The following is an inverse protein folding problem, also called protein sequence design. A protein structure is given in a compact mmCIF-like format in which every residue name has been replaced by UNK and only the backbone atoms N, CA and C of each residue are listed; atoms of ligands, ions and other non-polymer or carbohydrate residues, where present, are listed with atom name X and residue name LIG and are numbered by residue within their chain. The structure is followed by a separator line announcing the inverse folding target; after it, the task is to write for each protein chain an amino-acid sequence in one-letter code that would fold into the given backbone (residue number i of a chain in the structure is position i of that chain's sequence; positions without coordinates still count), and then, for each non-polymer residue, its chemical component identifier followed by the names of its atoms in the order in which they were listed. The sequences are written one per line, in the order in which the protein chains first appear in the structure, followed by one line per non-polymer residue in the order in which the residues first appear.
data_IF_595855517189
#
_entry.id   IF_595855517189
#
_cell.length_a   1.000
_cell.length_b   1.000
_cell.length_c   1.000
_cell.angle_alpha   90.00
_cell.angle_beta   90.00
_cell.angle_gamma   90.00
#
_symmetry.space_group_name_H-M   'P 1'
#
loop_
_entity.id
_entity.type
_entity.pdbx_description
1 polymer ?
#
# COMPACT_ATOMS: atom_id res chain seq x y z
N UNK A 1 -47.34 5.71 8.13
CA UNK A 1 -48.72 6.10 7.07
C UNK A 1 -48.66 4.81 5.69
N UNK A 2 -47.38 4.70 4.80
CA UNK A 2 -47.05 4.00 3.95
C UNK A 2 -47.32 2.23 3.99
N UNK A 3 -47.18 2.03 4.98
CA UNK A 3 -47.67 0.69 5.63
C UNK A 3 -49.42 1.08 5.95
N UNK A 4 -49.92 1.48 6.35
CA UNK A 4 -51.02 1.24 6.44
C UNK A 4 -51.98 1.75 4.76
N UNK A 5 -51.41 2.17 3.87
CA UNK A 5 -51.79 1.76 2.70
C UNK A 5 -51.92 0.72 2.25
N UNK A 6 -50.45 -0.32 2.33
CA UNK A 6 -50.65 -1.95 1.81
C UNK A 6 -51.66 -2.55 2.65
N UNK A 7 -52.01 -2.14 4.32
CA UNK A 7 -53.24 -3.36 4.64
C UNK A 7 -54.16 -2.59 4.13
N UNK A 8 -54.52 -1.52 3.54
CA UNK A 8 -55.82 -1.13 2.92
C UNK A 8 -56.34 -1.18 1.56
N UNK A 9 -54.91 -1.61 0.58
CA UNK A 9 -55.00 -1.52 -0.72
C UNK A 9 -53.40 -2.52 -1.08
N UNK A 10 -53.29 -3.67 -0.81
CA UNK A 10 -51.95 -4.97 -0.67
C UNK A 10 -51.55 -4.43 -2.18
N UNK A 11 -52.15 -3.86 -3.28
CA UNK A 11 -51.31 -3.85 -4.69
C UNK A 11 -51.28 -2.84 -4.99
N UNK A 12 -50.42 -2.04 -4.21
CA UNK A 12 -49.45 -0.74 -4.85
C UNK A 12 -48.23 -1.06 -5.19
N UNK A 13 -47.41 -0.88 -6.23
CA UNK A 13 -45.99 -1.43 -6.45
C UNK A 13 -45.36 -0.09 -5.74
N UNK A 14 -46.47 1.50 -6.22
CA UNK A 14 -45.51 2.60 -6.16
C UNK A 14 -44.91 2.64 -4.80
N UNK A 15 -45.92 2.32 -3.67
CA UNK A 15 -45.91 2.50 -1.95
C UNK A 15 -44.95 1.00 -1.60
N UNK A 16 -44.54 0.36 -2.20
CA UNK A 16 -43.44 -1.04 -2.10
C UNK A 16 -42.22 -0.19 -2.36
N UNK A 17 -42.07 0.25 -3.58
CA UNK A 17 -40.90 0.96 -3.94
C UNK A 17 -40.27 2.15 -3.14
N UNK A 18 -41.84 3.01 -2.52
CA UNK A 18 -40.89 3.62 -1.49
C UNK A 18 -40.75 3.34 0.10
N UNK A 19 -41.28 2.29 0.44
CA UNK A 19 -41.16 1.63 1.43
C UNK A 19 -39.85 0.44 1.24
N UNK A 20 -39.48 -0.03 0.00
CA UNK A 20 -38.08 0.00 0.49
C UNK A 20 -36.97 0.62 0.21
N UNK A 21 -37.07 1.60 -1.18
CA UNK A 21 -36.17 2.90 -0.49
C UNK A 21 -36.22 3.70 1.13
N UNK A 22 -36.96 3.80 1.68
CA UNK A 22 -36.73 3.74 2.96
C UNK A 22 -36.17 2.82 4.09
N UNK A 23 -36.50 1.84 3.64
CA UNK A 23 -36.18 0.63 4.61
C UNK A 23 -34.59 0.35 3.93
N UNK A 24 -33.88 0.73 3.11
CA UNK A 24 -32.97 0.74 2.29
C UNK A 24 -32.25 1.68 2.82
N UNK A 25 -32.71 3.26 3.13
CA UNK A 25 -32.25 4.60 3.85
C UNK A 25 -31.66 4.00 5.28
N UNK A 26 -32.89 3.34 5.63
CA UNK A 26 -32.82 3.08 7.74
C UNK A 26 -32.09 1.97 7.57
N UNK A 27 -31.09 1.18 6.84
CA UNK A 27 -30.04 0.16 6.94
C UNK A 27 -31.13 -1.32 6.87
N UNK A 28 -32.26 -1.09 7.10
CA UNK A 28 -32.90 -2.29 7.46
C UNK A 28 -33.20 -3.27 5.88
N UNK A 29 -32.00 -3.77 5.56
CA UNK A 29 -31.87 -3.98 3.76
C UNK A 29 -33.09 -5.56 4.10
N UNK A 30 -33.01 -6.53 5.03
CA UNK A 30 -34.24 -7.71 5.07
C UNK A 30 -35.08 -7.25 4.61
N UNK A 31 -35.75 -5.86 4.69
CA UNK A 31 -36.92 -4.99 4.79
C UNK A 31 -37.24 -4.50 3.63
N UNK A 32 -36.21 -3.93 3.01
CA UNK A 32 -35.94 -3.07 1.94
C UNK A 32 -35.92 -4.42 0.83
N UNK A 33 -35.52 -5.45 1.06
CA UNK A 33 -35.28 -6.66 -0.09
C UNK A 33 -37.27 -6.98 -0.44
N UNK A 34 -37.21 -7.54 1.14
CA UNK A 34 -38.87 -7.74 0.64
C UNK A 34 -39.82 -6.90 -0.15
N UNK A 35 -39.75 -5.63 0.04
CA UNK A 35 -40.67 -4.82 -0.47
C UNK A 35 -40.09 -4.54 -2.09
N UNK A 36 -39.00 -4.25 -2.21
CA UNK A 36 -38.10 -4.18 -3.73
C UNK A 36 -38.47 -5.45 -4.93
N UNK A 37 -38.35 -6.79 -4.32
CA UNK A 37 -38.78 -8.38 -4.83
C UNK A 37 -40.04 -7.84 -5.11
N UNK A 38 -41.06 -7.84 -4.20
CA UNK A 38 -42.62 -7.05 -4.55
C UNK A 38 -42.93 -6.39 -5.83
N UNK A 39 -41.70 -5.13 -5.99
CA UNK A 39 -42.07 -4.18 -7.41
C UNK A 39 -41.29 -5.48 -8.11
N UNK A 40 -40.28 -5.71 -8.32
CA UNK A 40 -39.82 -6.43 -9.24
C UNK A 40 -40.82 -7.40 -10.18
N UNK A 41 -41.38 -8.30 -9.19
CA UNK A 41 -41.96 -9.66 -9.28
C UNK A 41 -43.83 -9.07 -9.69
N UNK A 42 -43.94 -7.99 -9.77
CA UNK A 42 -44.94 -7.10 -9.95
C UNK A 42 -45.16 -6.82 -11.74
N UNK A 43 -46.40 -7.79 -12.46
CA UNK A 43 -45.98 -7.77 -13.87
C UNK A 43 -46.82 -6.63 -14.48
N UNK A 44 -47.14 -5.74 -13.85
CA UNK A 44 -47.84 -4.21 -14.23
C UNK A 44 -47.33 -2.89 -14.32
N UNK A 45 -45.77 -3.46 -14.04
CA UNK A 45 -45.18 -2.00 -12.83
C UNK A 45 -44.11 -2.09 -14.26
N UNK A 46 -44.38 -0.59 -14.85
CA UNK A 46 -43.57 0.00 -15.38
C UNK A 46 -41.89 -0.53 -15.46
N UNK A 47 -40.76 -0.31 -16.96
CA UNK A 47 -39.51 -1.15 -16.79
C UNK A 47 -38.75 0.05 -15.88
N UNK A 48 -38.83 0.78 -15.78
CA UNK A 48 -37.41 2.15 -15.50
C UNK A 48 -37.65 1.76 -14.08
N UNK A 49 -39.19 1.33 -13.41
CA UNK A 49 -39.47 1.34 -12.35
C UNK A 49 -38.83 -0.14 -11.71
N UNK A 50 -39.30 -0.90 -12.50
CA UNK A 50 -38.43 -2.52 -12.21
C UNK A 50 -37.03 -2.50 -12.05
N UNK A 51 -36.45 -1.31 -13.12
CA UNK A 51 -34.56 -1.87 -13.32
C UNK A 51 -34.15 -0.91 -11.46
N UNK A 52 -35.06 0.04 -11.40
CA UNK A 52 -34.37 0.64 -10.40
C UNK A 52 -35.16 0.77 -9.05
N UNK A 53 -35.62 -0.32 -8.83
CA UNK A 53 -35.67 -1.44 -8.01
C UNK A 53 -34.79 -2.96 -7.75
N UNK A 54 -34.30 -3.22 -9.18
CA UNK A 54 -33.24 -3.70 -9.67
C UNK A 54 -31.91 -3.43 -9.04
N UNK A 55 -32.00 -2.12 -9.39
CA UNK A 55 -30.63 -1.53 -8.98
C UNK A 55 -30.46 -1.01 -7.66
N UNK A 56 -30.90 -1.13 -6.94
CA UNK A 56 -31.20 -1.23 -5.06
C UNK A 56 -31.09 -2.37 -4.72
N UNK A 57 -31.83 -3.46 -5.12
CA UNK A 57 -31.67 -4.36 -4.59
C UNK A 57 -30.10 -5.24 -4.87
N UNK A 58 -29.83 -5.04 -6.22
CA UNK A 58 -28.16 -5.46 -6.31
C UNK A 58 -27.38 -4.79 -5.37
N UNK A 59 -27.65 -3.21 -4.88
CA UNK A 59 -26.91 -1.92 -4.20
C UNK A 59 -26.82 -2.84 -2.85
N UNK A 60 -27.65 -3.35 -2.41
CA UNK A 60 -28.34 -4.14 -1.09
C UNK A 60 -27.27 -5.42 -0.91
N UNK A 61 -27.52 -6.16 -1.93
CA UNK A 61 -26.43 -7.64 -2.29
C UNK A 61 -25.32 -7.33 -2.12
N UNK A 62 -24.33 -6.40 -2.49
CA UNK A 62 -23.18 -5.66 -2.07
C UNK A 62 -22.97 -5.54 -0.96
N UNK A 63 -23.84 -4.46 0.15
CA UNK A 63 -23.66 -3.87 0.96
C UNK A 63 -23.33 -5.27 2.02
N UNK A 64 -24.76 -6.48 1.76
CA UNK A 64 -24.90 -7.75 2.45
C UNK A 64 -24.03 -8.81 2.26
N UNK A 65 -23.42 -8.77 1.13
CA UNK A 65 -21.93 -9.84 0.94
C UNK A 65 -21.15 -10.31 1.55
N UNK A 66 -20.71 -11.08 2.37
CA UNK A 66 -19.81 -11.68 3.17
C UNK A 66 -18.44 -11.57 2.00
N UNK A 67 -18.47 -11.21 0.79
CA UNK A 67 -17.45 -11.25 0.11
C UNK A 67 -17.22 -9.94 -0.51
N UNK A 68 -16.09 -9.65 0.05
CA UNK A 68 -15.42 -8.13 -0.37
C UNK A 68 -14.10 -7.80 -1.37
N UNK A 69 -14.11 -7.27 -2.19
CA UNK A 69 -12.86 -7.07 -3.32
C UNK A 69 -12.71 -5.57 -3.46
N UNK A 70 -11.48 -5.22 -3.09
CA UNK A 70 -11.23 -4.01 -3.45
C UNK A 70 -9.75 -4.15 -3.95
N UNK A 71 -9.45 -3.19 -4.62
CA UNK A 71 -7.77 -3.25 -5.14
C UNK A 71 -7.44 -2.09 -5.54
N UNK A 72 -6.02 -1.34 -5.64
CA UNK A 72 -5.30 -0.13 -6.16
C UNK A 72 -4.28 -0.78 -7.73
N UNK A 73 -4.55 -0.16 -8.45
CA UNK A 73 -3.35 -0.62 -9.64
C UNK A 73 -2.84 1.13 -9.93
N UNK A 74 -1.33 1.27 -9.53
CA UNK A 74 -0.50 2.10 -10.00
C UNK A 74 0.37 1.95 -11.28
N UNK A 75 0.13 2.88 -12.70
CA UNK A 75 1.40 2.88 -13.43
C UNK A 75 1.56 4.74 -14.04
N UNK A 76 3.03 4.42 -14.00
CA UNK A 76 3.79 5.62 -14.36
C UNK A 76 5.24 5.45 -14.58
N UNK A 77 5.60 6.97 -14.77
CA UNK A 77 7.01 7.11 -15.37
C UNK A 77 7.55 7.99 -14.22
N UNK A 78 8.65 7.33 -13.96
CA UNK A 78 9.62 8.19 -13.04
C UNK A 78 10.85 8.42 -13.20
N UNK A 79 11.48 9.52 -13.29
CA UNK A 79 12.92 9.98 -13.44
C UNK A 79 13.92 9.60 -11.73
N UNK A 80 15.93 8.86 -12.55
CA UNK A 80 16.01 8.75 -11.32
C UNK A 80 17.57 9.41 -11.71
N UNK A 81 18.00 10.20 -10.37
CA UNK A 81 19.18 10.40 -10.71
C UNK A 81 20.67 9.32 -10.46
N UNK A 82 20.10 8.68 -9.44
CA UNK A 82 21.17 7.44 -9.55
C UNK A 82 19.91 5.78 -9.63
N UNK A 83 19.89 5.49 -10.81
CA UNK A 83 19.18 4.28 -11.09
C UNK A 83 19.77 2.89 -10.76
N UNK A 84 21.36 3.25 -10.57
CA UNK A 84 22.11 1.89 -10.46
C UNK A 84 22.32 1.34 -9.20
N UNK A 85 22.18 2.60 -8.44
CA UNK A 85 22.51 2.72 -6.78
C UNK A 85 24.05 2.77 -6.74
N UNK A 86 25.17 3.43 -7.99
CA UNK A 86 25.98 3.21 -7.56
C UNK A 86 26.57 4.27 -6.47
N UNK A 87 27.92 4.24 -6.29
CA UNK A 87 28.61 5.37 -5.33
C UNK A 87 28.78 6.46 -6.15
N UNK A 88 28.87 7.20 -5.32
CA UNK A 88 29.24 8.95 -5.43
C UNK A 88 30.36 9.52 -6.09
N UNK A 89 31.19 8.58 -6.12
CA UNK A 89 32.94 8.55 -6.07
C UNK A 89 33.48 7.42 -7.09
N UNK A 90 34.40 7.49 -8.29
CA UNK A 90 35.22 6.37 -8.13
C UNK A 90 36.03 5.80 -7.58
N UNK A 91 36.23 6.64 -6.37
CA UNK A 91 37.40 5.93 -5.52
C UNK A 91 36.84 4.99 -4.36
N UNK A 92 37.04 4.19 -4.49
CA UNK A 92 36.03 2.82 -3.57
C UNK A 92 37.71 2.15 -3.13
N UNK A 93 37.23 1.23 -2.36
CA UNK A 93 38.17 0.14 -1.18
C UNK A 93 37.81 -1.03 -2.18
N UNK A 94 38.94 -1.89 -2.28
CA UNK A 94 38.51 -3.17 -3.11
C UNK A 94 39.99 -4.03 -1.95
N UNK A 95 39.66 -5.10 -1.27
CA UNK A 95 40.40 -5.76 -0.64
C UNK A 95 41.50 -5.19 0.47
N UNK A 96 40.76 -3.88 1.21
CA UNK A 96 41.24 -2.97 1.72
C UNK A 96 42.43 -1.88 1.18
N UNK A 97 42.40 -2.11 0.12
CA UNK A 97 43.60 -0.77 -0.72
C UNK A 97 42.39 -0.08 -1.28
N UNK A 98 42.83 1.31 -1.86
CA UNK A 98 42.31 2.15 -2.91
C UNK A 98 42.49 1.80 -3.88
N UNK A 99 40.66 1.62 -4.99
CA UNK A 99 40.97 1.33 -5.95
C UNK A 99 39.70 2.50 -7.41
N UNK A 100 39.92 2.55 -8.51
CA UNK A 100 39.41 3.51 -9.04
C UNK A 100 38.23 2.34 -9.67
N UNK A 101 36.94 2.88 -9.89
CA UNK A 101 36.07 2.20 -10.36
C UNK A 101 35.74 2.92 -11.69
N UNK A 102 35.32 1.82 -12.65
CA UNK A 102 34.84 2.22 -13.83
C UNK A 102 33.77 3.62 -13.73
N UNK A 103 33.71 4.42 -14.46
CA UNK A 103 32.52 5.65 -14.26
C UNK A 103 31.49 4.85 -14.84
N UNK A 104 31.08 3.74 -15.54
CA UNK A 104 29.76 3.23 -15.61
C UNK A 104 29.08 2.31 -14.22
N UNK A 105 30.12 1.95 -13.58
CA UNK A 105 29.66 1.81 -11.85
C UNK A 105 29.31 2.56 -11.21
N UNK A 106 29.27 4.19 -11.07
CA UNK A 106 29.21 5.29 -10.43
C UNK A 106 27.46 5.44 -10.79
N UNK A 107 27.41 6.75 -10.02
CA UNK A 107 26.19 7.47 -10.14
C UNK A 107 25.49 7.55 -11.88
N UNK A 108 24.26 6.39 -12.28
CA UNK A 108 23.80 6.33 -13.36
C UNK A 108 22.08 7.25 -13.47
N UNK A 109 21.90 8.28 -14.29
CA UNK A 109 20.76 8.58 -14.12
C UNK A 109 19.82 7.61 -15.26
N UNK A 110 18.53 7.34 -15.29
CA UNK A 110 17.56 6.88 -15.90
C UNK A 110 16.10 7.10 -15.70
N UNK A 111 15.57 6.69 -16.43
CA UNK A 111 14.03 6.84 -16.63
C UNK A 111 13.49 5.29 -16.42
N UNK A 112 12.27 4.81 -15.68
CA UNK A 112 11.52 3.56 -15.59
C UNK A 112 9.94 4.37 -15.91
N UNK A 113 9.64 2.81 -16.43
CA UNK A 113 8.06 2.52 -16.17
C UNK A 113 8.18 1.34 -15.31
N UNK A 114 6.78 1.92 -14.59
CA UNK A 114 6.39 1.39 -13.30
C UNK A 114 4.90 1.08 -12.93
N UNK A 115 4.65 -0.10 -12.68
CA UNK A 115 3.48 -0.79 -12.46
C UNK A 115 3.29 -1.30 -11.52
N UNK A 116 2.52 -0.99 -10.22
CA UNK A 116 2.07 -1.75 -9.08
C UNK A 116 0.25 -1.80 -9.51
N UNK A 117 0.29 -3.03 -8.47
CA UNK A 117 -1.09 -3.58 -8.07
C UNK A 117 -1.37 -4.30 -6.76
N UNK A 118 -1.71 -4.04 -6.14
CA UNK A 118 -2.59 -4.48 -4.78
C UNK A 118 -4.17 -4.64 -5.04
N UNK A 119 -4.76 -6.69 -4.54
CA UNK A 119 -5.53 -6.88 -4.61
C UNK A 119 -6.30 -7.44 -3.09
N UNK A 120 -7.18 -7.07 -2.74
CA UNK A 120 -7.43 -7.91 -1.31
C UNK A 120 -9.19 -8.03 -2.05
N UNK A 121 -8.85 -9.44 -1.13
CA UNK A 121 -9.98 -10.53 -1.05
C UNK A 121 -10.40 -10.44 0.51
N UNK A 122 -11.89 -10.27 1.03
CA UNK A 122 -12.19 -10.43 2.48
C UNK A 122 -13.54 -11.36 2.39
N UNK A 123 -13.44 -12.19 3.30
CA UNK A 123 -14.49 -12.96 3.77
C UNK A 123 -14.96 -12.97 4.89
N UNK A 124 -16.21 -12.23 4.94
CA UNK A 124 -16.85 -12.11 6.58
C UNK A 124 -17.34 -13.09 7.25
N UNK A 125 -16.91 -13.82 7.83
CA UNK A 125 -18.16 -14.83 8.64
C UNK A 125 -19.48 -13.91 9.50
N UNK A 126 -19.26 -13.46 9.51
CA UNK A 126 -20.64 -12.77 10.04
C UNK A 126 -20.69 -13.08 11.75
N UNK A 127 -19.57 -13.12 12.39
CA UNK A 127 -19.26 -13.67 13.91
C UNK A 127 -19.41 -12.41 14.55
N UNK A 128 -19.55 -12.78 15.97
CA UNK A 128 -18.96 -11.85 17.06
C UNK A 128 -18.31 -12.47 18.06
N UNK A 129 -17.50 -11.81 18.27
CA UNK A 129 -16.44 -10.99 17.68
C UNK A 129 -16.53 -11.01 16.63
N UNK A 130 -16.33 -10.08 15.49
CA UNK A 130 -16.33 -10.02 14.05
C UNK A 130 -14.65 -10.77 13.64
N UNK A 131 -14.91 -11.73 12.41
CA UNK A 131 -13.76 -12.17 11.78
C UNK A 131 -13.86 -12.59 10.30
N UNK A 132 -13.16 -12.36 10.22
CA UNK A 132 -12.78 -12.34 8.44
C UNK A 132 -11.53 -13.56 8.21
N UNK A 133 -11.97 -13.60 6.68
CA UNK A 133 -10.51 -13.90 6.25
C UNK A 133 -10.50 -13.76 5.11
N UNK A 134 -8.88 -13.17 5.20
CA UNK A 134 -8.46 -12.15 3.75
C UNK A 134 -7.13 -12.66 3.20
N UNK A 135 -7.22 -12.55 2.08
CA UNK A 135 -6.41 -12.67 1.14
C UNK A 135 -5.78 -11.59 0.42
N UNK A 136 -4.44 -11.20 0.44
CA UNK A 136 -3.94 -10.16 -0.20
C UNK A 136 -2.73 -10.23 -1.21
N UNK A 137 -2.58 -9.90 -2.25
CA UNK A 137 -2.08 -9.49 -3.40
C UNK A 137 -1.70 -8.62 -3.78
N UNK A 138 -0.11 -8.83 -4.09
CA UNK A 138 0.55 -7.20 -4.62
C UNK A 138 1.27 -7.59 -5.44
N UNK A 139 1.54 -7.32 -6.28
CA UNK A 139 3.04 -6.93 -8.06
C UNK A 139 3.39 -5.35 -7.68
N UNK A 140 4.82 -5.77 -8.11
CA UNK A 140 5.29 -4.67 -8.71
C UNK A 140 6.33 -4.87 -9.77
N UNK A 141 6.50 -4.04 -10.76
CA UNK A 141 7.16 -4.26 -12.00
C UNK A 141 7.74 -2.80 -12.50
N UNK A 142 9.17 -2.64 -12.47
CA UNK A 142 9.65 -1.39 -12.50
C UNK A 142 10.77 -1.69 -14.40
N UNK A 143 10.83 -1.13 -15.62
CA UNK A 143 11.74 -1.38 -16.28
C UNK A 143 12.14 0.14 -16.89
N UNK A 144 13.39 -0.57 -16.33
CA UNK A 144 14.64 0.79 -16.77
C UNK A 144 14.48 1.36 -18.81
N UNK A 145 15.09 2.27 -18.77
CA UNK A 145 15.29 2.63 -20.41
C UNK A 145 16.87 1.98 -20.74
N UNK A 146 17.35 2.21 -19.35
CA UNK A 146 19.07 2.31 -19.67
C UNK A 146 19.74 1.19 -18.97
N UNK A 147 19.45 1.10 -17.30
CA UNK A 147 20.00 0.26 -16.90
C UNK A 147 19.19 -1.00 -16.25
N UNK A 148 18.55 -1.99 -17.72
CA UNK A 148 18.02 -2.68 -17.44
C UNK A 148 18.28 -4.19 -16.05
N UNK A 149 19.25 -4.20 -16.33
CA UNK A 149 19.95 -4.87 -14.97
C UNK A 149 19.59 -4.78 -13.53
N UNK A 150 18.85 -3.61 -13.12
CA UNK A 150 18.23 -2.78 -11.84
C UNK A 150 16.55 -2.91 -12.64
N UNK A 151 16.08 -3.77 -13.64
CA UNK A 151 14.53 -3.69 -13.89
C UNK A 151 14.35 -4.88 -12.91
N UNK A 152 13.16 -4.56 -12.07
CA UNK A 152 12.66 -5.24 -10.52
C UNK A 152 11.53 -5.44 -10.97
N UNK A 153 10.96 -7.26 -10.51
CA UNK A 153 9.60 -7.33 -10.48
C UNK A 153 9.16 -8.15 -9.07
N UNK A 154 8.56 -7.65 -8.67
CA UNK A 154 8.09 -8.57 -7.40
C UNK A 154 6.80 -9.06 -7.20
N UNK A 155 6.60 -9.93 -6.06
CA UNK A 155 5.23 -10.86 -6.33
C UNK A 155 5.28 -11.12 -5.19
N UNK A 156 4.07 -10.84 -4.30
CA UNK A 156 3.85 -11.28 -3.09
C UNK A 156 2.06 -11.60 -3.00
N UNK A 157 1.79 -13.18 -1.87
CA UNK A 157 0.32 -13.68 -1.30
C UNK A 157 0.60 -13.20 -0.23
N UNK A 158 -0.53 -12.95 0.95
CA UNK A 158 -0.54 -13.06 1.68
C UNK A 158 -2.52 -13.76 2.26
N UNK A 159 -1.88 -14.55 3.12
CA UNK A 159 -3.69 -15.19 3.62
C UNK A 159 -3.58 -15.34 5.40
N UNK A 160 -4.51 -15.26 5.98
CA UNK A 160 -4.86 -15.52 7.00
C UNK A 160 -6.07 -14.71 7.38
N UNK A 161 -6.78 -14.66 8.82
CA UNK A 161 -7.65 -14.77 9.57
C UNK A 161 -7.42 -12.59 9.84
N UNK A 162 -8.34 -12.32 10.44
CA UNK A 162 -8.20 -11.10 10.75
C UNK A 162 -9.63 -10.94 11.93
N UNK A 163 -9.20 -10.93 13.09
CA UNK A 163 -10.15 -10.97 14.11
C UNK A 163 -10.28 -9.75 14.49
N UNK A 164 -11.88 -9.23 14.57
CA UNK A 164 -12.11 -7.61 15.26
C UNK A 164 -12.45 -7.47 16.63
N UNK A 165 -12.00 -7.22 17.76
CA UNK A 165 -12.45 -6.77 18.90
C UNK A 165 -13.24 -5.58 19.26
N UNK A 166 -14.22 -5.21 19.92
CA UNK A 166 -14.68 -3.94 19.88
C UNK A 166 -15.10 -3.40 21.72
N UNK A 167 -13.58 -3.38 22.46
CA UNK A 167 -13.80 -3.35 23.79
C UNK A 167 -14.52 -2.73 24.45
N UNK A 168 -14.72 -1.51 23.80
CA UNK A 168 -15.65 -0.38 23.99
C UNK A 168 -16.48 0.84 23.14
N UNK A 169 -17.57 1.24 23.04
CA UNK A 169 -17.81 1.90 21.66
C UNK A 169 -16.86 2.69 21.28
N UNK A 170 -16.57 2.61 19.94
CA UNK A 170 -16.05 3.65 19.22
C UNK A 170 -14.18 3.14 19.76
N UNK A 171 -13.86 2.43 19.92
CA UNK A 171 -12.31 1.35 19.96
C UNK A 171 -12.66 -0.06 19.32
N UNK A 172 -11.43 -0.22 18.60
CA UNK A 172 -11.47 -1.36 17.68
C UNK A 172 -10.15 -1.95 17.97
N UNK A 173 -9.97 -3.44 18.39
CA UNK A 173 -8.98 -3.75 18.83
C UNK A 173 -8.29 -4.95 17.32
N UNK A 174 -7.80 -4.72 16.44
CA UNK A 174 -7.50 -5.96 14.97
C UNK A 174 -6.35 -6.68 15.45
N UNK A 175 -6.25 -7.90 15.32
CA UNK A 175 -5.99 -8.96 15.18
C UNK A 175 -5.19 -10.04 13.73
N UNK A 176 -4.14 -9.62 13.29
CA UNK A 176 -4.19 -10.38 11.88
C UNK A 176 -2.64 -11.46 11.99
N UNK A 177 -2.59 -12.20 12.07
CA UNK A 177 -1.80 -13.26 12.10
C UNK A 177 -1.77 -13.91 9.94
N UNK A 178 -1.15 -13.53 9.64
CA UNK A 178 -0.57 -14.30 7.91
C UNK A 178 0.09 -15.31 7.91
N UNK A 179 -0.11 -16.20 6.80
CA UNK A 179 0.96 -16.66 6.39
C UNK A 179 1.19 -15.67 4.87
N UNK A 180 2.68 -15.84 4.63
CA UNK A 180 2.81 -15.54 2.97
C UNK A 180 4.30 -15.73 2.11
N UNK A 181 3.55 -15.33 0.82
CA UNK A 181 4.99 -16.65 -0.36
C UNK A 181 5.36 -15.37 -1.00
N UNK A 182 6.61 -14.91 -0.97
CA UNK A 182 6.75 -13.63 -2.38
C UNK A 182 8.11 -14.22 -3.19
N UNK A 183 8.24 -13.41 -3.62
CA UNK A 183 9.01 -13.66 -4.92
C UNK A 183 9.76 -12.48 -5.52
N UNK A 184 10.99 -12.49 -6.55
CA UNK A 184 11.60 -11.36 -6.87
C UNK A 184 12.60 -11.35 -8.26
N UNK A 185 12.86 -11.04 -8.70
CA UNK A 185 13.46 -11.08 -10.08
C UNK A 185 14.20 -9.53 -10.43
N UNK A 186 15.09 -9.86 -10.53
CA UNK A 186 16.05 -8.59 -10.84
C UNK A 186 17.14 -8.92 -12.26
N UNK A 187 16.82 -7.60 -12.96
CA UNK A 187 17.26 -7.53 -14.17
C UNK A 187 17.09 -9.19 -15.18
N UNK A 188 15.98 -8.75 -14.76
CA UNK A 188 14.98 -10.06 -15.59
C UNK A 188 15.51 -11.42 -15.19
N UNK A 189 16.21 -11.61 -14.48
CA UNK A 189 16.45 -13.38 -13.27
C UNK A 189 15.62 -13.22 -12.08
N UNK A 190 16.00 -14.61 -12.29
CA UNK A 190 15.47 -14.76 -10.60
C UNK A 190 16.25 -14.82 -9.63
N UNK A 191 15.56 -13.81 -8.87
CA UNK A 191 16.47 -13.61 -7.81
C UNK A 191 16.15 -14.37 -6.61
N UNK A 192 15.22 -14.01 -5.95
CA UNK A 192 14.83 -14.83 -4.69
C UNK A 192 13.65 -15.12 -4.50
N UNK A 193 13.00 -16.51 -3.79
CA UNK A 193 11.54 -16.47 -3.58
C UNK A 193 11.70 -16.94 -2.04
N UNK A 194 10.72 -16.50 -1.75
CA UNK A 194 10.69 -16.30 0.39
C UNK A 194 9.22 -16.90 0.45
N UNK A 195 9.28 -17.51 1.95
CA UNK A 195 8.11 -18.37 2.56
C UNK A 195 8.08 -17.83 4.28
N UNK A 196 6.97 -17.22 4.75
CA UNK A 196 6.83 -16.29 5.98
C UNK A 196 5.70 -16.28 7.00
N UNK A 197 5.68 -15.78 7.84
CA UNK A 197 4.25 -15.40 8.33
C UNK A 197 4.55 -14.23 9.18
N UNK A 198 3.22 -13.79 9.59
CA UNK A 198 3.09 -12.30 10.56
C UNK A 198 2.14 -12.03 11.14
N UNK A 199 2.45 -10.98 12.01
CA UNK A 199 1.65 -10.67 12.56
C UNK A 199 1.15 -9.36 13.08
N UNK A 200 0.17 -8.60 12.56
CA UNK A 200 -0.16 -7.72 12.75
C UNK A 200 -1.20 -6.86 13.98
N UNK A 201 -1.19 -6.18 14.40
CA UNK A 201 -1.73 -5.98 15.55
C UNK A 201 -2.05 -4.31 15.39
N UNK A 202 -3.83 -3.54 15.41
CA UNK A 202 -4.02 -2.68 15.24
C UNK A 202 -4.96 -1.99 16.51
N UNK A 203 -4.83 -1.09 16.85
CA UNK A 203 -5.35 -0.54 18.54
C UNK A 203 -6.14 0.84 17.92
N UNK A 204 -7.36 0.87 17.57
CA UNK A 204 -7.96 1.86 17.14
C UNK A 204 -8.40 2.73 18.34
N UNK A 205 -8.50 3.95 18.60
CA UNK A 205 -9.27 4.87 19.74
C UNK A 205 -10.02 5.63 19.15
N UNK A 206 -10.05 6.10 18.04
CA UNK A 206 -11.19 7.20 17.44
C UNK A 206 -10.74 6.63 15.74
N UNK A 207 -11.72 7.58 15.03
CA UNK A 207 -11.88 7.38 13.99
C UNK A 207 -10.45 8.10 13.28
N UNK A 208 -9.37 9.13 13.72
CA UNK A 208 -8.32 9.31 13.38
C UNK A 208 -7.02 9.32 14.76
N UNK A 209 -7.51 8.39 14.91
CA UNK A 209 -6.17 7.45 15.96
C UNK A 209 -5.86 6.30 16.39
N UNK A 210 -4.88 5.51 16.29
CA UNK A 210 -4.60 4.29 16.00
C UNK A 210 -3.32 3.92 16.44
N UNK A 211 -3.15 3.13 17.25
CA UNK A 211 -1.82 2.25 17.56
C UNK A 211 -1.54 0.75 16.71
N UNK A 212 -0.33 0.74 15.95
CA UNK A 212 -0.34 -0.64 15.24
C UNK A 212 1.12 -0.91 15.93
N UNK A 213 1.27 -2.04 15.65
CA UNK A 213 2.51 -3.14 15.63
C UNK A 213 2.17 -4.14 15.04
N UNK A 214 3.41 -4.53 14.58
CA UNK A 214 3.74 -6.34 14.70
C UNK A 214 5.46 -6.86 14.20
N UNK A 215 5.04 -7.86 13.63
CA UNK A 215 5.90 -8.82 13.20
C UNK A 215 5.97 -9.51 11.88
N UNK A 216 7.23 -9.64 10.96
CA UNK A 216 6.62 -9.96 9.97
C UNK A 216 8.24 -11.17 9.72
N UNK A 217 8.70 -12.39 9.68
CA UNK A 217 9.52 -13.11 9.68
C UNK A 217 9.27 -14.10 8.03
N UNK A 218 10.32 -13.51 6.97
CA UNK A 218 10.20 -14.58 5.92
C UNK A 218 11.72 -15.04 5.91
N UNK A 219 11.73 -16.52 4.98
CA UNK A 219 12.81 -17.05 5.01
C UNK A 219 13.40 -17.47 3.43
N UNK A 220 14.27 -16.68 2.93
CA UNK A 220 14.82 -16.41 1.92
C UNK A 220 15.74 -17.24 1.39
N UNK A 221 15.35 -17.61 -0.12
CA UNK A 221 16.16 -18.56 -0.64
C UNK A 221 16.72 -18.06 -2.60
N UNK A 222 18.00 -18.11 -2.60
CA UNK A 222 18.35 -16.66 -3.88
C UNK A 222 18.76 -18.42 -4.93
N UNK A 223 17.94 -17.88 -6.16
CA UNK A 223 18.44 -18.52 -7.20
C UNK A 223 19.90 -18.19 -7.81
N UNK A 224 20.15 -17.04 -7.79
CA UNK A 224 21.91 -16.54 -8.31
C UNK A 224 22.85 -16.76 -7.57
N UNK A 225 24.06 -17.62 -8.49
CA UNK A 225 25.06 -18.13 -7.63
C UNK A 225 25.99 -17.59 -6.75
N UNK A 226 25.60 -16.05 -7.22
CA UNK A 226 26.74 -15.22 -6.59
C UNK A 226 25.91 -14.23 -5.57
N UNK A 227 24.74 -14.77 -5.24
CA UNK A 227 23.54 -14.39 -4.30
C UNK A 227 22.98 -15.34 -3.35
N UNK A 228 23.79 -16.37 -3.61
CA UNK A 228 23.77 -17.74 -2.38
C UNK A 228 24.05 -17.58 -0.81
N UNK A 229 24.92 -16.71 -0.83
CA UNK A 229 25.82 -16.03 0.20
C UNK A 229 24.69 -15.45 1.23
N UNK A 230 23.26 -14.84 0.00
CA UNK A 230 22.47 -14.10 0.70
C UNK A 230 21.50 -14.70 1.37
N UNK A 231 21.09 -15.86 1.14
CA UNK A 231 20.19 -17.19 1.64
C UNK A 231 20.15 -16.75 3.43
N UNK A 232 18.50 -16.97 3.71
CA UNK A 232 18.62 -16.72 4.94
C UNK A 232 17.52 -15.90 6.07
N UNK A 233 16.77 -16.10 6.72
CA UNK A 233 15.60 -15.29 7.56
C UNK A 233 15.88 -13.60 7.28
N UNK A 234 14.56 -12.99 7.18
CA UNK A 234 14.51 -11.66 6.96
C UNK A 234 13.89 -11.39 8.26
N UNK A 235 13.56 -11.08 9.54
CA UNK A 235 12.52 -10.59 10.54
C UNK A 235 12.53 -9.05 10.71
N UNK A 236 11.16 -8.18 10.64
CA UNK A 236 10.81 -6.99 10.78
C UNK A 236 9.80 -6.85 12.00
N UNK A 237 10.19 -5.70 12.83
CA UNK A 237 9.28 -5.67 13.71
C UNK A 237 9.04 -3.92 13.33
N UNK A 238 7.84 -3.50 13.46
CA UNK A 238 7.89 -2.25 13.71
C UNK A 238 6.57 -1.74 14.69
N UNK A 239 6.72 -0.38 15.02
CA UNK A 239 5.12 0.40 15.74
C UNK A 239 5.10 1.57 15.15
N UNK A 240 3.78 1.58 15.17
CA UNK A 240 3.20 3.22 15.14
C UNK A 240 2.41 3.73 15.52
N UNK A 241 1.97 5.28 15.35
CA UNK A 241 1.19 5.97 15.87
C UNK A 241 0.61 6.63 15.00
N UNK A 242 -0.99 6.73 14.84
CA UNK A 242 -1.71 7.91 14.14
C UNK A 242 -2.14 8.36 14.60
N UNK A 243 -2.20 9.63 14.33
CA UNK A 243 -3.57 11.14 15.13
C UNK A 243 -3.85 11.94 14.67
N UNK A 244 -4.75 12.60 14.90
CA UNK A 244 -5.50 13.91 14.00
C UNK A 244 -5.01 15.02 14.03
N UNK A 245 -3.77 15.88 13.72
CA UNK A 245 -3.46 16.86 13.96
C UNK A 245 -4.59 17.99 13.62
N UNK A 246 -5.48 17.93 13.03
CA UNK A 246 -6.72 18.71 12.49
C UNK A 246 -7.35 17.71 12.21
N UNK A 247 -8.61 18.74 11.39
CA UNK A 247 -9.58 17.95 10.72
C UNK A 247 -9.04 17.59 9.29
N UNK A 248 -8.25 18.04 8.81
CA UNK A 248 -8.10 18.07 7.58
C UNK A 248 -5.97 17.57 7.48
N UNK A 249 -5.84 17.34 8.84
CA UNK A 249 -4.31 16.59 8.51
C UNK A 249 -4.22 15.37 9.48
N UNK A 250 -3.69 14.62 9.12
CA UNK A 250 -3.12 13.06 9.63
C UNK A 250 -1.75 13.65 9.87
N UNK A 251 -1.10 12.95 10.58
CA UNK A 251 0.39 11.88 11.41
C UNK A 251 0.21 11.18 11.82
N UNK A 252 1.11 10.49 11.06
CA UNK A 252 1.88 9.21 11.22
C UNK A 252 3.51 9.03 12.04
N UNK A 253 3.77 8.20 12.82
CA UNK A 253 5.18 7.93 13.57
C UNK A 253 5.29 6.48 13.24
N UNK A 254 6.28 6.14 12.85
CA UNK A 254 6.88 4.82 12.65
C UNK A 254 8.00 4.34 13.11
N UNK A 255 8.34 3.76 13.95
CA UNK A 255 9.01 2.79 14.19
C UNK A 255 9.68 1.54 13.82
N UNK A 256 11.07 1.01 13.13
CA UNK A 256 10.87 -0.45 12.85
C UNK A 256 12.01 -0.80 13.18
N UNK A 257 12.62 -2.13 13.35
CA UNK A 257 13.83 -2.91 13.64
C UNK A 257 13.65 -4.21 12.62
N UNK A 258 14.74 -3.64 12.30
CA UNK A 258 15.01 -5.00 11.05
C UNK A 258 16.07 -6.06 10.71
N UNK A 259 16.72 -6.99 10.52
CA UNK A 259 17.42 -8.16 10.92
C UNK A 259 17.70 -8.68 9.63
N UNK A 260 18.50 -8.76 9.22
CA UNK A 260 18.62 -10.23 8.02
C UNK A 260 19.82 -10.86 7.99
N UNK A 261 19.78 -11.87 8.55
CA UNK A 261 20.54 -12.72 8.87
C UNK A 261 20.88 -13.74 7.86
N UNK A 262 21.88 -13.86 7.32
CA UNK A 262 22.13 -14.69 5.85
C UNK A 262 23.41 -15.28 5.82
N UNK A 263 23.51 -15.96 5.58
CA UNK A 263 24.65 -17.04 5.56
C UNK A 263 26.18 -16.45 5.11
N UNK A 264 26.12 -15.73 4.49
CA UNK A 264 27.17 -14.78 4.71
C UNK A 264 27.09 -13.43 5.44
N UNK A 265 27.96 -13.52 6.61
CA UNK A 265 27.93 -12.73 7.54
C UNK A 265 28.43 -10.90 7.15
N UNK A 266 29.01 -10.90 6.24
CA UNK A 266 29.00 -9.77 5.78
C UNK A 266 28.29 -8.95 4.89
N UNK A 267 27.38 -9.83 4.62
CA UNK A 267 25.81 -9.49 4.58
C UNK A 267 24.52 -9.30 5.21
N UNK A 268 24.73 -9.78 6.39
CA UNK A 268 23.94 -10.22 7.55
C UNK A 268 24.20 -8.39 8.31
N UNK A 269 22.69 -8.18 8.67
CA UNK A 269 22.52 -6.45 9.21
C UNK A 269 21.74 -6.42 10.26
N UNK A 270 21.50 -5.39 10.94
CA UNK A 270 20.17 -4.67 12.04
C UNK A 270 20.21 -3.39 11.01
N UNK A 271 19.35 -2.98 10.93
CA UNK A 271 18.38 -1.09 10.88
C UNK A 271 17.43 -0.85 11.32
N UNK A 272 17.68 -0.01 12.21
CA UNK A 272 16.57 0.74 13.24
C UNK A 272 16.03 2.27 12.10
N UNK A 273 14.93 2.01 12.39
CA UNK A 273 14.21 3.24 11.52
C UNK A 273 12.89 3.77 12.42
N UNK A 274 13.07 5.25 12.06
CA UNK A 274 12.42 6.34 12.16
C UNK A 274 11.15 6.89 11.04
N UNK A 275 10.10 6.88 10.77
CA UNK A 275 9.40 7.56 9.82
C UNK A 275 8.53 8.16 10.45
N UNK A 276 8.27 9.56 9.96
CA UNK A 276 6.89 10.73 10.35
C UNK A 276 6.56 10.45 8.55
N UNK A 277 5.20 10.72 8.73
CA UNK A 277 4.13 11.06 7.72
C UNK A 277 3.27 11.60 8.02
N UNK A 278 3.14 12.73 7.38
CA UNK A 278 2.42 13.77 7.61
C UNK A 278 1.13 14.08 6.19
N UNK A 279 -0.21 14.04 6.10
CA UNK A 279 -1.07 13.46 5.11
C UNK A 279 -2.06 14.90 5.46
N UNK A 280 -2.29 15.93 4.37
CA UNK A 280 -3.03 17.38 4.55
C UNK A 280 -4.05 17.24 3.33
N UNK A 281 -5.51 17.43 3.60
CA UNK A 281 -6.42 17.65 2.42
C UNK A 281 -6.31 18.95 2.15
N UNK A 282 -6.51 19.32 1.21
CA UNK A 282 -6.76 20.57 0.73
C UNK A 282 -7.79 21.13 0.14
N UNK A 283 -9.19 21.13 1.03
CA UNK A 283 -10.31 21.25 1.22
C UNK A 283 -10.50 22.38 -0.14
N UNK A 284 -9.90 23.62 0.09
CA UNK A 284 -10.15 24.70 -0.78
C UNK A 284 -9.43 24.87 -2.17
N UNK A 285 -8.74 24.21 -2.60
CA UNK A 285 -8.44 24.18 -4.10
C UNK A 285 -9.51 24.87 -5.44
N UNK A 286 -10.13 25.66 -4.67
CA UNK A 286 -11.45 26.31 -6.00
C UNK A 286 -10.46 27.38 -6.54
N UNK A 287 -10.37 27.66 -7.71
CA UNK A 287 -10.50 26.90 -8.87
C UNK A 287 -10.11 25.60 -9.85
N UNK A 288 -10.76 24.18 -9.59
CA UNK A 288 -9.79 23.51 -10.31
C UNK A 288 -8.99 23.77 -11.32
N UNK A 289 -7.69 23.19 -11.15
CA UNK A 289 -7.21 23.26 -12.75
C UNK A 289 -7.58 23.46 -13.87
N UNK A 290 -7.27 24.04 -15.32
CA UNK A 290 -7.70 23.50 -16.27
C UNK A 290 -7.00 23.37 -17.00
N UNK A 291 -7.16 22.57 -17.89
CA UNK A 291 -6.39 21.95 -18.90
C UNK A 291 -6.97 22.32 -20.36
N UNK A 292 -5.94 23.22 -21.38
CA UNK A 292 -7.14 23.65 -22.46
C UNK A 292 -8.33 24.34 -22.43
N UNK A 293 -8.79 24.73 -21.12
CA UNK A 293 -10.20 25.38 -20.87
C UNK A 293 -10.83 24.79 -19.99
N UNK A 294 -10.89 23.29 -19.95
CA UNK A 294 -11.94 22.48 -19.29
C UNK A 294 -11.32 21.93 -17.87
N UNK A 295 -11.88 21.57 -17.03
CA UNK A 295 -11.55 21.67 -15.74
C UNK A 295 -10.57 20.25 -15.81
N UNK A 296 -10.01 19.96 -14.85
CA UNK A 296 -8.84 18.48 -15.03
C UNK A 296 -9.45 17.67 -14.26
N UNK A 297 -10.14 17.88 -12.89
CA UNK A 297 -11.36 17.14 -12.23
C UNK A 297 -11.94 17.12 -12.34
N UNK A 298 -12.94 15.82 -12.23
CA UNK A 298 -14.68 15.91 -12.59
C UNK A 298 -15.03 15.06 -10.99
N UNK A 299 -14.01 15.18 -10.24
CA UNK A 299 -14.39 14.28 -8.82
C UNK A 299 -14.51 15.71 -7.94
N UNK A 300 -15.16 15.65 -6.66
CA UNK A 300 -15.33 16.51 -6.15
C UNK A 300 -14.92 16.14 -4.66
N UNK A 301 -13.91 15.41 -4.66
CA UNK A 301 -13.14 15.37 -3.92
C UNK A 301 -11.73 16.19 -3.67
N UNK A 302 -11.06 16.35 -1.53
CA UNK A 302 -9.95 17.20 -1.81
C UNK A 302 -8.45 16.64 -2.29
N UNK A 303 -7.87 17.34 -3.04
CA UNK A 303 -6.60 16.90 -3.22
C UNK A 303 -5.82 16.30 -1.78
N UNK A 304 -5.03 15.71 -1.58
CA UNK A 304 -4.28 15.02 -0.56
C UNK A 304 -2.76 15.54 -0.78
N UNK A 305 -2.10 16.15 0.07
CA UNK A 305 -0.87 16.41 -0.07
C UNK A 305 0.00 15.41 1.02
N UNK A 306 0.89 14.96 0.80
CA UNK A 306 1.65 14.13 1.59
C UNK A 306 3.42 14.19 1.83
N UNK A 307 3.60 14.70 3.26
CA UNK A 307 5.41 14.72 3.15
C UNK A 307 5.34 13.26 4.31
N UNK A 308 7.06 12.93 4.03
CA UNK A 308 7.42 11.60 4.31
C UNK A 308 8.81 11.56 4.70
N UNK A 309 9.60 11.73 5.86
CA UNK A 309 10.66 11.79 6.27
C UNK A 309 10.76 10.59 7.27
N UNK A 310 12.07 10.08 6.67
CA UNK A 310 12.74 8.59 7.25
C UNK A 310 13.86 8.75 7.39
N UNK A 311 14.46 8.29 9.04
CA UNK A 311 15.81 8.17 9.16
C UNK A 311 16.39 6.78 9.55
N UNK A 312 17.24 6.17 8.85
CA UNK A 312 17.58 4.49 9.42
C UNK A 312 18.99 4.44 9.54
N UNK A 313 19.36 3.74 10.11
CA UNK A 313 20.83 3.33 10.98
C UNK A 313 21.00 1.77 10.64
N UNK A 314 21.84 1.62 9.67
CA UNK A 314 22.32 0.39 8.96
C UNK A 314 23.51 -0.24 9.90
N UNK A 315 23.62 -1.42 10.67
CA UNK A 315 24.71 -2.06 10.81
C UNK A 315 25.00 -3.56 10.90
N UNK A 316 26.25 -3.65 10.00
CA UNK A 316 26.48 -4.57 9.20
C UNK A 316 27.47 -6.17 10.44
N UNK A 317 27.26 -7.24 10.21
CA UNK A 317 27.60 -7.98 11.15
C UNK A 317 29.10 -8.07 10.94
N UNK A 318 29.50 -8.26 10.16
CA UNK A 318 31.12 -8.55 9.94
C UNK A 318 31.20 -7.65 8.58
N UNK A 319 32.78 -7.57 8.64
CA UNK A 319 33.48 -7.07 7.50
C UNK A 319 33.47 -7.57 5.78
N UNK A 320 33.31 -6.83 4.99
CA UNK A 320 33.59 -7.45 3.51
C UNK A 320 35.00 -7.78 3.47
N UNK A 321 35.70 -9.44 3.21
CA UNK A 321 37.03 -8.83 2.45
C UNK A 321 37.62 -8.37 1.21
N UNK A 322 36.44 -8.35 0.18
CA UNK A 322 36.56 -8.01 -0.77
C UNK A 322 36.04 -6.87 -1.32
N UNK A 323 36.09 -6.15 0.40
CA UNK A 323 35.82 -4.72 0.12
C UNK A 323 37.22 -4.24 1.23
N UNK A 324 36.77 -4.22 2.50
CA UNK A 324 37.76 -3.91 3.59
C UNK A 324 37.74 -5.34 4.58
N UNK A 325 38.76 -5.92 4.78
CA UNK A 325 38.52 -7.26 5.86
C UNK A 325 38.35 -6.52 7.32
N UNK A 326 39.39 -5.03 7.10
CA UNK A 326 39.37 -4.17 8.91
C UNK A 326 38.28 -3.30 9.17
N UNK A 327 37.06 -3.40 8.40
CA UNK A 327 36.11 -1.94 8.70
C UNK A 327 34.95 -2.96 8.10
N UNK A 328 33.91 -3.09 9.42
CA UNK A 328 32.21 -3.17 9.27
C UNK A 328 31.98 -2.30 8.91
N UNK A 329 31.04 -2.50 7.74
CA UNK A 329 30.15 -1.44 7.41
C UNK A 329 28.90 -0.77 8.13
N UNK A 330 28.64 0.26 7.91
CA UNK A 330 27.90 0.94 8.63
C UNK A 330 27.36 2.11 8.38
N UNK A 331 25.54 2.27 7.48
CA UNK A 331 25.23 2.78 6.79
C UNK A 331 24.48 3.96 7.18
N UNK A 332 24.07 5.52 7.34
CA UNK A 332 23.17 5.94 8.20
C UNK A 332 22.35 6.55 6.53
N UNK A 333 21.03 6.66 6.32
CA UNK A 333 19.86 6.39 5.48
C UNK A 333 19.04 8.01 5.91
N UNK A 334 19.29 9.15 5.20
CA UNK A 334 17.64 9.54 5.27
C UNK A 334 16.77 9.29 4.12
N UNK A 335 15.34 9.40 3.82
CA UNK A 335 14.40 9.06 2.88
C UNK A 335 13.95 10.23 3.16
N UNK A 336 13.44 11.17 2.00
CA UNK A 336 12.25 12.35 2.28
C UNK A 336 11.56 12.14 1.08
N UNK A 337 10.58 12.40 0.86
CA UNK A 337 9.40 12.45 -0.13
C UNK A 337 8.06 13.64 -0.31
N UNK A 338 7.75 14.54 -1.07
CA UNK A 338 6.30 15.06 -0.90
C UNK A 338 5.79 14.24 -2.57
N UNK A 339 4.41 14.69 -2.30
CA UNK A 339 4.21 13.30 -2.96
C UNK A 339 2.27 14.07 -2.67
N UNK A 340 1.49 14.36 -4.38
CA UNK A 340 0.13 15.30 -4.91
C UNK A 340 -0.62 14.29 -4.73
N UNK A 341 -1.49 14.16 -4.72
CA UNK A 341 -3.08 13.00 -4.91
C UNK A 341 -3.57 13.83 -5.42
N UNK A 342 -4.24 14.18 -7.09
CA UNK A 342 -5.54 14.51 -7.48
C UNK A 342 -6.38 14.16 -8.06
N UNK A 343 -7.66 13.88 -7.30
CA UNK A 343 -8.74 13.25 -7.65
C UNK A 343 -9.04 13.57 -9.43
N UNK A 344 -9.20 12.47 -9.99
CA UNK A 344 -10.00 13.29 -11.72
C UNK A 344 -11.30 12.70 -11.30
N UNK A 345 -11.56 11.02 -11.19
CA UNK A 345 -12.65 10.91 -10.94
C UNK A 345 -12.52 10.48 -9.48
N UNK A 346 -13.96 9.80 -9.22
CA UNK A 346 -14.60 8.72 -8.12
C UNK A 346 -13.64 7.60 -8.19
N UNK A 347 -12.75 7.05 -8.88
CA UNK A 347 -11.93 5.63 -9.16
C UNK A 347 -10.47 5.45 -9.59
N UNK A 348 -10.66 7.29 -10.25
CA UNK A 348 -9.36 7.21 -10.81
C UNK A 348 -8.29 8.35 -10.36
N UNK A 349 -7.19 8.81 -10.36
CA UNK A 349 -6.27 10.12 -9.18
C UNK A 349 -5.27 9.93 -10.52
N UNK A 350 -4.66 11.65 -10.05
CA UNK A 350 -2.90 11.52 -10.41
C UNK A 350 -2.04 11.54 -9.13
N UNK A 351 -1.47 10.67 -9.60
CA UNK A 351 -0.46 10.86 -8.21
C UNK A 351 0.72 11.56 -8.86
N UNK A 352 1.73 12.86 -8.66
CA UNK A 352 2.82 13.40 -8.62
C UNK A 352 3.71 12.98 -7.33
N UNK A 353 4.94 12.54 -7.25
CA UNK A 353 5.46 12.35 -6.20
C UNK A 353 7.39 12.92 -6.82
N UNK A 354 7.56 13.58 -5.92
CA UNK A 354 9.50 13.92 -5.36
C UNK A 354 9.59 13.33 -4.68
N UNK A 355 11.12 12.98 -4.10
CA UNK A 355 11.89 12.39 -3.23
C UNK A 355 13.30 12.52 -3.11
N UNK A 356 14.07 12.45 -2.22
CA UNK A 356 15.49 12.59 -2.29
C UNK A 356 16.23 11.48 -1.08
N UNK A 357 17.45 10.57 -1.74
CA UNK A 357 17.48 9.29 -0.42
C UNK A 357 19.00 9.52 -0.77
N UNK A 358 19.72 9.91 0.74
CA UNK A 358 20.89 10.20 1.01
C UNK A 358 21.60 9.04 1.59
N UNK A 359 22.39 8.48 1.42
CA UNK A 359 23.45 7.20 2.02
C UNK A 359 24.50 7.82 2.07
N UNK A 360 25.07 7.65 3.47
CA UNK A 360 26.07 7.51 4.23
C UNK A 360 26.43 6.47 4.56
N UNK A 361 27.65 6.20 4.22
CA UNK A 361 28.35 5.06 5.01
C UNK A 361 29.56 5.15 5.78
N UNK A 362 30.44 4.25 6.12
CA UNK A 362 31.79 4.55 6.39
C UNK A 362 32.93 3.71 5.91
N UNK A 363 31.99 3.51 4.17
CA UNK A 363 32.74 2.47 3.16
C UNK A 363 32.73 3.52 2.17
N UNK A 364 33.17 4.01 1.69
CA UNK A 364 33.04 4.79 0.07
C UNK A 364 32.02 4.23 -1.19
N UNK A 365 31.84 3.06 -1.36
CA UNK A 365 31.90 1.66 -1.91
C UNK A 365 30.20 2.16 -2.42
N UNK A 366 29.84 2.70 -0.54
CA UNK A 366 28.48 2.38 -0.58
C UNK A 366 27.48 3.93 -0.49
N UNK A 367 28.44 5.11 -0.38
CA UNK A 367 27.98 6.23 -0.06
C UNK A 367 27.09 7.00 -1.34
N UNK A 368 25.98 6.96 -0.96
CA UNK A 368 25.09 7.38 -2.17
C UNK A 368 23.84 8.09 -2.16
N UNK A 369 23.87 8.95 -3.22
CA UNK A 369 22.25 9.76 -2.98
C UNK A 369 21.32 9.55 -4.57
N UNK A 370 20.53 9.39 -4.38
CA UNK A 370 19.09 9.73 -5.22
C UNK A 370 17.56 10.71 -5.27
N UNK A 371 18.02 11.45 -6.11
CA UNK A 371 16.46 12.15 -6.32
C UNK A 371 15.93 11.61 -7.27
N UNK A 372 14.42 11.19 -7.37
CA UNK A 372 13.53 11.39 -7.83
C UNK A 372 12.57 12.09 -7.79
N UNK A 373 11.86 11.90 -9.01
CA UNK A 373 10.25 12.09 -9.59
C UNK A 373 9.68 11.74 -10.46
N UNK A 374 8.08 11.17 -9.83
CA UNK A 374 7.57 10.62 -11.17
C UNK A 374 6.03 11.29 -10.96
N UNK A 375 5.23 10.63 -11.82
CA UNK A 375 4.12 10.59 -12.35
C UNK A 375 3.70 9.44 -12.73
N UNK A 376 2.34 9.51 -11.85
CA UNK A 376 1.73 8.08 -12.29
C UNK A 376 -0.04 7.96 -11.80
N UNK A 377 -0.73 7.38 -12.92
CA UNK A 377 -2.14 7.17 -12.73
C UNK A 377 -2.73 6.05 -11.39
N UNK A 378 -3.10 6.32 -10.72
CA UNK A 378 -4.08 5.55 -9.14
C UNK A 378 -5.01 4.98 -9.74
N UNK A 379 -5.61 3.76 -10.09
CA UNK A 379 -7.10 3.22 -10.08
C UNK A 379 -7.17 2.42 -8.53
N UNK A 380 -8.37 2.86 -8.53
CA UNK A 380 -9.13 2.38 -7.30
C UNK A 380 -10.57 1.36 -7.67
N UNK A 381 -10.79 0.22 -7.07
CA UNK A 381 -12.15 -0.25 -7.31
C UNK A 381 -12.42 -1.09 -6.23
#
# INVERSE_FOLDING_TARGET
ALERMLIIEPDLPQVRMQLGTLYFQLASYAMALTYLNAVVAHDEVPDDVKQSAQDLITQIDTLISPHRFNGTVVAGVRYQSNANGGPMTQNIRLFGGSAVLDEEYTRQSDWDVSLAGQFNYVYDFETEPSVTLETGVSAYSSWQDTQSQVDTTLFELQFGPRLVFTPKPGTALDLRPYALVNDMALGGKDSFEGVGAGLDLAFRTSMASAWTAGTRYVDRDYSQAEEVGLKGPRTRLFAGRTFGLSNLTIGTINLSAFNEDTDEKSSAYWEYGLQVLIQHNLADLSPQPRLFGRPLTFSPAPWTLSFNIGFYDKSYDEANPGVDAGVVRQDDTLRSSASLVIPLTTRLNLLTTAGYTDVRSNLPNYTNENWFSSVSLLGQF
#
